data_IF_154213392708
#
_entry.id   IF_154213392708
#
_cell.length_a   1.000
_cell.length_b   1.000
_cell.length_c   1.000
_cell.angle_alpha   90.00
_cell.angle_beta   90.00
_cell.angle_gamma   90.00
#
_symmetry.space_group_name_H-M   'P 1'
#
loop_
_entity.id
_entity.type
_entity.pdbx_description
1 polymer ?
#
# COMPACT_ATOMS: atom_id res chain seq x y z
N UNK A 1 -7.70 -26.83 0.90
CA UNK A 1 -7.96 -25.89 1.79
C UNK A 1 -9.58 -26.55 2.08
N UNK A 2 -9.67 -26.05 3.66
CA UNK A 2 -10.67 -26.48 4.18
C UNK A 2 -11.56 -27.82 3.80
N UNK A 3 -10.58 -28.63 3.46
CA UNK A 3 -11.31 -29.83 2.68
C UNK A 3 -11.45 -30.55 1.82
N UNK A 4 -11.52 -29.10 0.77
CA UNK A 4 -11.45 -29.13 -0.65
C UNK A 4 -10.27 -29.47 -1.18
N UNK A 5 -10.34 -30.01 -2.41
CA UNK A 5 -9.16 -30.18 -3.51
C UNK A 5 -9.19 -28.81 -4.97
N UNK A 6 -8.13 -28.49 -4.65
CA UNK A 6 -7.82 -27.55 -5.92
C UNK A 6 -6.97 -28.19 -6.96
N UNK A 7 -7.14 -27.87 -8.30
CA UNK A 7 -5.75 -28.27 -8.85
C UNK A 7 -4.57 -27.19 -9.15
N UNK A 8 -3.61 -27.40 -9.43
CA UNK A 8 -2.59 -26.11 -9.33
C UNK A 8 -2.92 -24.88 -10.52
N UNK A 9 -3.45 -25.47 -11.69
CA UNK A 9 -4.26 -23.94 -12.31
C UNK A 9 -5.15 -23.24 -11.59
N UNK A 10 -5.81 -23.60 -10.62
CA UNK A 10 -6.72 -23.16 -9.59
C UNK A 10 -5.64 -21.97 -8.88
N UNK A 11 -4.48 -22.97 -7.87
CA UNK A 11 -4.02 -21.81 -7.02
C UNK A 11 -3.60 -21.51 -7.86
N UNK A 12 -2.56 -21.34 -8.84
CA UNK A 12 -2.14 -20.69 -9.74
C UNK A 12 -2.48 -19.24 -10.17
N UNK A 13 -4.12 -19.52 -10.34
CA UNK A 13 -5.04 -17.99 -10.51
C UNK A 13 -4.60 -17.15 -9.65
N UNK A 14 -4.96 -17.58 -7.64
CA UNK A 14 -4.43 -16.34 -6.98
C UNK A 14 -3.00 -16.36 -7.09
N UNK A 15 -1.91 -17.17 -7.26
CA UNK A 15 -0.89 -17.01 -7.02
C UNK A 15 -0.53 -15.94 -7.72
N UNK A 16 -0.56 -15.91 -9.26
CA UNK A 16 0.14 -15.18 -10.31
C UNK A 16 -0.91 -13.63 -10.13
N UNK A 17 -1.87 -13.59 -9.84
CA UNK A 17 -2.75 -12.40 -9.17
C UNK A 17 -2.48 -11.54 -8.17
N UNK A 18 -2.21 -11.97 -7.34
CA UNK A 18 -1.18 -11.85 -5.85
C UNK A 18 0.11 -10.77 -6.21
N UNK A 19 0.78 -12.22 -6.77
CA UNK A 19 2.47 -12.07 -7.28
C UNK A 19 2.61 -10.30 -8.11
N UNK A 20 1.12 -10.60 -9.29
CA UNK A 20 1.52 -9.15 -10.23
C UNK A 20 0.64 -7.90 -9.80
N UNK A 21 0.16 -8.10 -8.71
CA UNK A 21 -0.43 -6.96 -7.43
C UNK A 21 0.42 -6.64 -6.89
N UNK A 22 0.96 -7.52 -5.78
CA UNK A 22 2.48 -6.94 -5.18
C UNK A 22 3.72 -6.22 -5.70
N UNK A 23 3.75 -6.96 -6.98
CA UNK A 23 5.12 -6.25 -7.77
C UNK A 23 4.59 -5.00 -8.17
N UNK A 24 3.00 -4.42 -8.81
CA UNK A 24 3.04 -3.76 -9.18
C UNK A 24 2.45 -2.42 -8.04
N UNK A 25 2.42 -3.33 -6.78
CA UNK A 25 2.29 -1.98 -5.69
C UNK A 25 3.37 -1.31 -5.28
N UNK A 26 4.65 -2.65 -5.26
CA UNK A 26 5.39 -2.16 -4.54
C UNK A 26 6.61 -1.93 -5.24
N UNK A 27 6.65 -1.37 -6.69
CA UNK A 27 7.40 -1.10 -8.06
C UNK A 27 8.79 -0.60 -7.99
N UNK A 28 8.64 0.18 -7.06
CA UNK A 28 9.42 1.35 -6.60
C UNK A 28 10.09 1.10 -5.66
N UNK A 29 9.88 -0.08 -4.52
CA UNK A 29 10.80 -0.58 -3.51
C UNK A 29 11.48 -1.76 -3.76
N UNK A 30 11.15 -2.88 -4.74
CA UNK A 30 11.45 -4.23 -5.18
C UNK A 30 13.16 -4.29 -4.83
N UNK A 31 13.36 -3.41 -5.77
CA UNK A 31 15.12 -3.18 -5.52
C UNK A 31 15.41 -3.57 -3.79
N UNK A 32 14.59 -2.68 -2.69
CA UNK A 32 15.03 -2.38 -1.37
C UNK A 32 14.72 -3.93 -0.59
N UNK A 33 13.63 -4.65 -0.70
CA UNK A 33 13.47 -5.39 -0.23
C UNK A 33 14.02 -6.89 -0.71
N UNK A 34 14.47 -6.41 -1.94
CA UNK A 34 15.48 -7.97 -2.77
C UNK A 34 14.46 -8.81 -3.61
N UNK A 35 13.42 -8.46 -4.01
CA UNK A 35 12.77 -9.22 -4.92
C UNK A 35 13.08 -8.73 -6.73
N UNK A 36 14.07 -9.58 -7.09
CA UNK A 36 14.37 -9.29 -8.53
C UNK A 36 12.93 -10.29 -9.64
N UNK A 37 12.69 -9.66 -10.12
CA UNK A 37 11.04 -9.83 -10.77
C UNK A 37 11.92 -10.79 -12.37
N UNK A 38 13.14 -10.84 -12.52
CA UNK A 38 13.70 -11.80 -13.63
C UNK A 38 14.33 -12.89 -12.96
N UNK A 39 14.43 -13.65 -11.92
CA UNK A 39 15.05 -14.09 -11.25
C UNK A 39 13.91 -15.30 -10.66
N UNK A 40 13.97 -16.71 -10.65
CA UNK A 40 13.03 -17.60 -10.20
C UNK A 40 12.85 -17.04 -8.29
N UNK A 41 11.44 -16.76 -8.18
CA UNK A 41 10.93 -16.48 -7.04
C UNK A 41 11.76 -17.78 -5.64
N UNK A 42 11.89 -19.02 -6.28
CA UNK A 42 12.59 -20.26 -5.15
C UNK A 42 13.81 -20.16 -5.47
N UNK A 43 14.79 -18.96 -5.66
CA UNK A 43 15.81 -18.51 -5.55
C UNK A 43 16.37 -17.64 -5.02
N UNK A 44 15.26 -17.20 -4.33
CA UNK A 44 15.57 -15.78 -3.26
C UNK A 44 15.01 -15.82 -2.40
N UNK A 45 15.56 -15.56 -1.53
CA UNK A 45 15.24 -15.57 -0.06
C UNK A 45 14.95 -14.10 0.47
N UNK A 46 13.78 -13.95 1.16
CA UNK A 46 13.30 -12.53 2.26
C UNK A 46 14.52 -12.58 3.43
N UNK A 47 14.57 -11.43 3.15
CA UNK A 47 15.90 -10.99 3.81
C UNK A 47 15.19 -10.09 5.00
N UNK A 48 16.12 -10.13 6.26
CA UNK A 48 15.45 -8.84 7.25
C UNK A 48 15.70 -7.14 6.84
N UNK A 49 15.92 -6.83 6.12
CA UNK A 49 15.68 -5.63 5.56
C UNK A 49 14.30 -5.57 4.84
N UNK A 50 13.83 -7.13 4.28
CA UNK A 50 12.88 -6.91 3.64
C UNK A 50 11.31 -7.19 4.67
N UNK A 51 11.63 -7.51 5.52
CA UNK A 51 10.57 -7.64 6.47
C UNK A 51 10.03 -6.42 7.37
N UNK A 52 11.01 -5.27 7.22
CA UNK A 52 10.66 -3.87 7.57
C UNK A 52 9.45 -3.45 6.75
N UNK A 53 9.61 -4.00 5.31
CA UNK A 53 8.68 -3.21 4.46
C UNK A 53 6.90 -4.13 4.44
N UNK A 54 7.31 -5.56 4.11
CA UNK A 54 6.95 -6.47 4.60
C UNK A 54 6.62 -7.20 5.72
N UNK A 55 5.71 -6.85 6.32
CA UNK A 55 5.72 -6.90 7.70
C UNK A 55 5.15 -8.31 7.65
N UNK A 56 4.11 -9.02 7.18
CA UNK A 56 3.79 -10.57 7.19
C UNK A 56 4.63 -11.41 7.02
N UNK A 57 5.39 -11.08 5.93
CA UNK A 57 6.99 -12.06 5.36
C UNK A 57 7.51 -12.60 6.62
N UNK A 58 8.12 -13.61 6.11
CA UNK A 58 9.36 -14.57 7.31
C UNK A 58 10.81 -14.67 6.89
N UNK A 59 11.47 -13.87 7.65
CA UNK A 59 13.05 -14.00 7.04
C UNK A 59 13.58 -15.48 6.81
N UNK A 60 13.89 -15.11 5.86
CA UNK A 60 14.82 -16.65 5.27
C UNK A 60 13.55 -17.71 4.10
N UNK A 61 12.52 -17.13 4.53
CA UNK A 61 11.75 -18.01 3.56
C UNK A 61 11.69 -17.67 2.34
N UNK A 62 11.60 -18.15 0.73
CA UNK A 62 11.36 -17.98 -0.29
C UNK A 62 10.39 -17.20 -0.69
N UNK A 63 10.66 -16.00 -1.49
CA UNK A 63 9.33 -15.42 -2.18
C UNK A 63 8.40 -16.39 -2.79
N UNK A 64 9.25 -17.24 -3.37
CA UNK A 64 7.64 -18.34 -3.53
C UNK A 64 7.02 -19.00 -2.69
N UNK A 65 7.69 -19.12 -1.46
CA UNK A 65 6.78 -19.79 -0.56
C UNK A 65 5.93 -18.41 0.41
N UNK A 66 6.46 -17.11 0.29
CA UNK A 66 5.41 -16.89 0.79
C UNK A 66 4.04 -15.83 -0.65
N UNK A 67 4.24 -15.97 -1.67
CA UNK A 67 3.25 -15.82 -2.51
C UNK A 67 2.29 -16.84 -2.55
N UNK A 68 2.76 -18.13 -1.92
CA UNK A 68 1.79 -19.13 -2.35
C UNK A 68 1.32 -19.35 -1.33
N UNK A 69 1.59 -19.15 0.13
CA UNK A 69 0.96 -18.88 1.11
C UNK A 69 -0.17 -18.02 1.26
N UNK A 70 -0.33 -16.88 0.55
CA UNK A 70 -0.66 -15.91 0.21
C UNK A 70 -1.69 -16.30 -0.58
N UNK A 71 -1.30 -16.58 -1.81
CA UNK A 71 -3.00 -17.51 -2.57
C UNK A 71 -3.66 -18.52 -2.13
N UNK A 72 -3.07 -19.35 -1.03
CA UNK A 72 -3.94 -20.13 -0.46
C UNK A 72 -4.63 -19.63 0.62
N UNK A 73 -4.06 -18.38 1.12
CA UNK A 73 -5.04 -17.72 1.83
C UNK A 73 -5.81 -16.76 1.33
N UNK A 74 -5.80 -16.59 0.50
CA UNK A 74 -6.65 -15.34 -0.48
C UNK A 74 -7.95 -16.86 -1.37
N UNK A 75 -7.69 -17.72 -1.70
CA UNK A 75 -8.03 -19.06 -2.02
C UNK A 75 -9.21 -19.44 -1.10
N UNK A 76 -8.99 -19.52 0.68
CA UNK A 76 -9.71 -19.72 1.60
C UNK A 76 -10.39 -18.94 1.79
N UNK A 77 -10.16 -17.62 1.58
CA UNK A 77 -11.35 -16.66 2.05
C UNK A 77 -12.41 -16.59 1.18
N UNK A 78 -11.61 -16.48 -0.57
CA UNK A 78 -12.78 -16.37 -1.62
C UNK A 78 -14.02 -17.90 -1.29
N UNK A 79 -13.18 -19.18 -0.88
CA UNK A 79 -14.33 -19.85 -0.95
C UNK A 79 -15.17 -19.82 0.71
N UNK A 80 -14.57 -19.35 1.88
CA UNK A 80 -14.98 -19.30 2.91
C UNK A 80 -16.56 -18.16 2.10
N UNK A 81 -16.10 -16.95 1.67
CA UNK A 81 -17.02 -16.12 1.64
C UNK A 81 -18.09 -16.68 0.59
N UNK A 82 -17.87 -17.34 -0.61
CA UNK A 82 -18.86 -17.79 -1.33
C UNK A 82 -19.64 -18.95 -0.27
N UNK A 83 -19.23 -19.90 0.36
CA UNK A 83 -20.07 -20.40 1.41
C UNK A 83 -20.71 -19.57 2.24
N UNK A 84 -20.54 -18.63 2.87
CA UNK A 84 -21.16 -17.71 3.48
C UNK A 84 -22.49 -16.95 2.70
N UNK A 85 -22.15 -16.20 1.24
CA UNK A 85 -23.26 -16.17 -0.08
C UNK A 85 -24.08 -16.80 -0.27
N UNK A 86 -23.79 -18.27 0.17
CA UNK A 86 -24.72 -19.65 -0.64
C UNK A 86 -25.52 -19.79 0.58
N UNK A 87 -24.84 -19.81 1.64
CA UNK A 87 -25.85 -20.27 3.23
C UNK A 87 -26.99 -18.62 3.50
N UNK A 88 -27.00 -17.43 3.11
CA UNK A 88 -27.42 -16.56 3.20
C UNK A 88 -28.81 -16.22 1.93
N UNK A 89 -28.28 -16.93 1.05
CA UNK A 89 -29.28 -16.60 -0.34
C UNK A 89 -28.66 -15.18 -1.08
N UNK A 90 -27.52 -15.40 -1.16
CA UNK A 90 -27.04 -13.85 -1.93
C UNK A 90 -26.66 -14.72 -3.63
N UNK A 91 -27.11 -14.28 -4.47
CA UNK A 91 -27.30 -14.56 -5.19
C UNK A 91 -26.35 -13.98 -6.41
N UNK A 92 -25.62 -14.56 -7.46
CA UNK A 92 -25.45 -14.17 -8.65
C UNK A 92 -26.33 -13.16 -9.57
N UNK A 93 -26.05 -11.85 -10.11
CA UNK A 93 -26.67 -11.02 -10.64
C UNK A 93 -26.37 -10.44 -11.97
N UNK A 94 -26.66 -9.38 -12.27
CA UNK A 94 -26.21 -8.83 -13.79
C UNK A 94 -25.22 -7.78 -13.58
N UNK A 95 -25.06 -7.36 -12.82
CA UNK A 95 -23.53 -6.32 -12.22
C UNK A 95 -22.47 -7.39 -12.22
N UNK A 96 -22.36 -7.90 -11.28
CA UNK A 96 -21.56 -9.38 -11.93
C UNK A 96 -21.22 -10.00 -12.87
N UNK A 97 -22.47 -10.23 -13.59
CA UNK A 97 -22.12 -10.70 -15.12
C UNK A 97 -21.34 -9.33 -15.90
N UNK A 98 -21.71 -8.15 -15.43
CA UNK A 98 -21.25 -7.59 -17.15
C UNK A 98 -19.28 -7.26 -16.48
N UNK A 99 -19.37 -7.16 -14.93
CA UNK A 99 -17.68 -7.51 -14.66
C UNK A 99 -16.88 -8.34 -15.21
N UNK A 100 -17.76 -10.03 -14.95
CA UNK A 100 -17.27 -11.08 -15.76
C UNK A 100 -16.79 -11.07 -17.32
N UNK A 101 -18.04 -10.14 -18.05
CA UNK A 101 -17.95 -10.24 -19.82
C UNK A 101 -16.98 -9.22 -20.00
N UNK A 102 -16.65 -8.16 -19.01
CA UNK A 102 -15.45 -6.92 -19.42
C UNK A 102 -14.13 -7.81 -19.07
N UNK A 103 -14.12 -8.34 -18.30
CA UNK A 103 -13.16 -8.86 -17.83
C UNK A 103 -12.39 -10.51 -18.61
N UNK A 104 -13.28 -11.03 -19.30
CA UNK A 104 -13.80 -11.44 -20.66
C UNK A 104 -12.77 -10.93 -21.54
N UNK A 105 -13.28 -9.77 -22.48
CA UNK A 105 -12.84 -8.76 -22.99
C UNK A 105 -11.66 -8.51 -22.97
N UNK A 106 -11.06 -8.09 -21.89
CA UNK A 106 -9.84 -7.74 -21.46
C UNK A 106 -8.64 -8.70 -21.05
N UNK A 107 -8.97 -9.95 -21.18
CA UNK A 107 -8.23 -10.99 -21.42
C UNK A 107 -8.09 -11.04 -23.18
N UNK A 108 -9.15 -11.17 -23.73
CA UNK A 108 -8.80 -11.45 -25.25
C UNK A 108 -8.36 -10.05 -25.67
N UNK A 109 -8.30 -9.19 -25.35
CA UNK A 109 -7.77 -7.52 -25.99
C UNK A 109 -6.64 -7.97 -25.46
N UNK A 110 -6.08 -8.19 -24.46
CA UNK A 110 -4.94 -8.29 -23.96
C UNK A 110 -4.15 -9.18 -24.91
N UNK A 111 -4.72 -10.61 -24.98
CA UNK A 111 -4.16 -11.63 -26.11
C UNK A 111 -3.64 -10.72 -27.33
N UNK A 112 -4.93 -10.69 -28.00
CA UNK A 112 -4.61 -9.62 -29.16
C UNK A 112 -3.34 -9.24 -29.19
N UNK A 113 -3.58 -7.94 -28.67
CA UNK A 113 -2.30 -6.36 -28.43
C UNK A 113 -1.21 -7.68 -28.27
N UNK A 114 -0.60 -8.83 -27.59
CA UNK A 114 0.82 -9.36 -27.77
C UNK A 114 0.68 -10.14 -28.68
N UNK A 115 -0.34 -10.62 -29.59
CA UNK A 115 -0.21 -11.52 -30.90
C UNK A 115 -0.49 -13.14 -30.46
N UNK A 116 -1.05 -12.97 -29.38
CA UNK A 116 -1.23 -14.50 -28.64
C UNK A 116 -2.66 -14.98 -28.66
N UNK A 117 -3.20 -15.53 -28.76
CA UNK A 117 -4.46 -16.60 -28.66
C UNK A 117 -5.05 -16.78 -27.20
N UNK A 118 -5.94 -16.41 -26.74
CA UNK A 118 -6.02 -16.63 -24.82
C UNK A 118 -5.65 -17.92 -24.12
N UNK A 119 -5.68 -18.62 -25.06
CA UNK A 119 -5.28 -20.13 -24.68
C UNK A 119 -3.30 -19.75 -24.43
N UNK A 120 -2.88 -19.61 -25.39
CA UNK A 120 -1.25 -19.15 -25.42
C UNK A 120 -1.12 -18.03 -24.45
N UNK A 121 -1.84 -16.97 -24.28
CA UNK A 121 -1.85 -15.87 -23.58
C UNK A 121 -2.32 -16.01 -21.60
N UNK A 122 -3.03 -17.32 -21.04
CA UNK A 122 -3.58 -17.57 -20.44
C UNK A 122 -2.17 -18.68 -19.70
N UNK A 123 -1.89 -19.45 -20.66
CA UNK A 123 -0.34 -20.63 -20.24
C UNK A 123 1.14 -19.70 -20.17
N UNK A 124 0.88 -18.48 -20.45
CA UNK A 124 2.54 -17.76 -20.20
C UNK A 124 2.45 -16.80 -18.91
N UNK A 125 1.31 -16.23 -18.86
CA UNK A 125 0.99 -16.27 -16.83
C UNK A 125 0.79 -17.03 -16.45
N UNK A 126 -0.10 -17.98 -16.26
CA UNK A 126 -1.02 -18.77 -14.97
C UNK A 126 -0.41 -20.41 -15.68
N UNK A 127 0.67 -20.41 -16.40
CA UNK A 127 1.07 -21.96 -16.46
C UNK A 127 -0.12 -22.71 -17.45
N UNK A 128 1.17 -23.56 -18.25
CA UNK A 128 0.30 -24.59 -19.36
C UNK A 128 -0.84 -25.33 -18.84
N UNK A 129 -1.83 -25.33 -17.64
CA UNK A 129 -2.74 -26.19 -17.47
C UNK A 129 -4.03 -25.29 -17.01
N UNK A 130 -3.67 -23.75 -17.39
CA UNK A 130 -4.69 -22.88 -17.09
C UNK A 130 -5.32 -22.78 -18.02
N UNK A 131 -6.62 -22.91 -18.33
CA UNK A 131 -7.87 -22.46 -19.38
C UNK A 131 -8.88 -20.94 -19.51
N UNK A 132 -9.18 -21.50 -20.49
CA UNK A 132 -10.50 -20.50 -20.06
C UNK A 132 -11.39 -20.51 -19.37
N UNK A 133 -11.90 -21.96 -19.28
CA UNK A 133 -12.79 -22.34 -18.68
C UNK A 133 -12.64 -22.48 -17.18
N UNK A 134 -11.55 -22.27 -16.71
CA UNK A 134 -10.60 -22.14 -15.33
C UNK A 134 -10.60 -20.99 -14.58
N UNK A 135 -10.17 -20.24 -15.88
CA UNK A 135 -9.82 -18.91 -15.19
C UNK A 135 -11.00 -18.09 -15.27
N UNK A 136 -12.11 -18.28 -15.74
CA UNK A 136 -13.80 -18.04 -16.11
C UNK A 136 -13.97 -18.51 -14.55
N UNK A 137 -13.98 -19.30 -14.20
CA UNK A 137 -15.10 -20.06 -12.86
C UNK A 137 -14.08 -19.06 -12.00
N UNK A 138 -12.29 -19.21 -11.94
CA UNK A 138 -12.21 -18.10 -10.55
C UNK A 138 -12.19 -17.18 -10.71
N UNK A 139 -12.64 -16.14 -11.43
CA UNK A 139 -13.03 -14.67 -11.34
C UNK A 139 -14.29 -14.99 -11.45
N UNK A 140 -15.22 -15.84 -11.66
CA UNK A 140 -16.64 -15.97 -11.13
C UNK A 140 -16.76 -15.81 -9.55
N UNK A 141 -16.01 -16.67 -9.14
CA UNK A 141 -15.62 -17.04 -7.71
C UNK A 141 -15.25 -15.55 -6.98
N UNK A 142 -14.34 -14.86 -7.37
CA UNK A 142 -13.51 -14.04 -6.57
C UNK A 142 -14.71 -12.98 -6.93
N UNK A 143 -15.36 -12.61 -7.82
CA UNK A 143 -16.77 -11.40 -8.11
C UNK A 143 -18.05 -11.70 -6.65
N UNK A 144 -17.94 -12.90 -6.54
CA UNK A 144 -19.27 -13.29 -6.36
C UNK A 144 -18.72 -13.14 -4.87
N UNK A 145 -17.93 -13.53 -4.14
CA UNK A 145 -17.04 -12.84 -2.57
C UNK A 145 -16.98 -11.35 -2.35
N UNK A 146 -16.25 -10.78 -3.51
CA UNK A 146 -15.99 -9.47 -3.36
C UNK A 146 -17.36 -8.68 -2.94
N UNK A 147 -18.34 -8.86 -3.86
CA UNK A 147 -20.33 -8.76 -3.98
C UNK A 147 -20.51 -8.90 -2.80
N UNK A 148 -20.42 -9.91 -2.00
CA UNK A 148 -21.18 -10.45 -0.96
C UNK A 148 -20.03 -9.53 0.22
N UNK A 149 -18.82 -9.62 0.19
CA UNK A 149 -18.18 -9.21 1.29
C UNK A 149 -18.89 -7.66 1.13
N UNK A 150 -19.15 -6.80 0.09
CA UNK A 150 -19.34 -5.64 0.31
C UNK A 150 -21.17 -5.32 0.72
N UNK A 151 -21.52 -6.00 0.46
CA UNK A 151 -22.77 -6.08 0.35
C UNK A 151 -22.74 -6.19 2.07
N UNK A 152 -22.59 -7.38 2.65
CA UNK A 152 -22.18 -7.30 4.01
C UNK A 152 -21.77 -6.19 4.96
N UNK A 153 -20.88 -5.79 4.72
CA UNK A 153 -20.09 -4.56 5.13
C UNK A 153 -21.30 -3.38 5.02
N UNK A 154 -22.01 -3.21 3.79
CA UNK A 154 -23.42 -2.09 3.53
C UNK A 154 -24.36 -2.12 4.32
N UNK A 155 -24.65 -3.22 5.08
CA UNK A 155 -25.94 -4.10 5.83
C UNK A 155 -25.27 -3.88 7.23
N UNK A 156 -23.76 -3.36 7.35
CA UNK A 156 -23.52 -3.50 9.12
C UNK A 156 -24.10 -1.91 9.30
N UNK A 157 -24.57 -2.34 10.75
CA UNK A 157 -25.48 -0.42 11.73
C UNK A 157 -25.01 -0.71 12.73
N UNK A 158 -24.52 0.84 13.11
CA UNK A 158 -23.49 0.68 14.76
C UNK A 158 -24.58 1.76 15.11
N UNK A 159 -25.01 1.54 16.67
CA UNK A 159 -25.22 2.31 17.53
C UNK A 159 -24.40 3.61 17.70
N UNK A 160 -24.96 4.88 18.28
CA UNK A 160 -24.35 6.10 18.34
C UNK A 160 -23.71 5.39 19.52
N UNK A 161 -23.40 4.69 20.27
CA UNK A 161 -22.76 4.18 21.49
C UNK A 161 -21.76 3.62 20.95
N UNK A 162 -21.58 2.83 20.42
CA UNK A 162 -20.86 1.86 19.70
C UNK A 162 -19.73 2.48 18.86
N UNK A 163 -20.39 3.91 18.00
CA UNK A 163 -19.19 4.81 17.51
C UNK A 163 -18.71 5.58 18.31
N UNK A 164 -19.01 6.17 18.91
CA UNK A 164 -18.59 6.82 20.59
C UNK A 164 -17.35 5.78 21.05
N UNK A 165 -17.55 4.70 21.48
CA UNK A 165 -16.44 3.81 21.84
C UNK A 165 -15.42 3.45 21.06
N UNK A 166 -15.69 3.40 19.76
CA UNK A 166 -14.67 2.78 19.31
C UNK A 166 -13.72 4.44 18.64
N UNK A 167 -14.21 5.65 18.57
CA UNK A 167 -13.73 6.87 18.70
C UNK A 167 -13.06 7.24 19.60
N UNK A 168 -13.58 6.73 21.42
CA UNK A 168 -12.88 7.45 22.33
C UNK A 168 -11.53 6.21 22.39
N UNK A 169 -11.17 4.81 21.65
CA UNK A 169 -10.50 3.93 22.18
C UNK A 169 -9.13 4.55 20.93
N UNK A 170 -9.56 4.84 20.27
CA UNK A 170 -8.33 5.89 19.12
C UNK A 170 -8.66 6.96 18.35
N UNK A 171 -8.91 7.92 19.43
CA UNK A 171 -9.02 9.52 18.80
C UNK A 171 -8.14 10.10 17.93
N UNK A 172 -6.82 9.54 17.99
CA UNK A 172 -5.74 10.02 16.82
C UNK A 172 -5.60 9.35 15.47
N UNK A 173 -6.49 8.15 15.64
CA UNK A 173 -7.01 7.45 13.94
C UNK A 173 -8.34 8.49 13.32
N UNK A 174 -8.34 9.34 14.40
CA UNK A 174 -10.33 9.78 13.45
C UNK A 174 -9.58 11.51 14.12
N UNK A 175 -9.37 11.48 14.78
CA UNK A 175 -9.44 13.40 14.74
C UNK A 175 -8.53 14.22 13.81
N UNK A 176 -8.79 15.56 13.15
CA UNK A 176 -8.64 16.31 12.61
C UNK A 176 -8.56 17.57 12.83
N UNK A 177 -6.85 18.16 12.75
CA UNK A 177 -6.84 19.59 13.18
C UNK A 177 -6.01 20.10 12.06
N UNK A 178 -6.48 21.37 12.36
CA UNK A 178 -6.11 22.70 11.60
C UNK A 178 -5.05 22.68 12.09
N UNK A 179 -3.88 23.21 11.83
CA UNK A 179 -2.47 22.98 11.94
C UNK A 179 -1.67 24.37 11.14
N UNK A 180 -0.94 24.89 11.56
CA UNK A 180 0.60 26.07 10.75
C UNK A 180 2.11 25.35 11.14
N UNK A 181 2.92 25.27 10.84
CA UNK A 181 4.07 25.29 11.48
C UNK A 181 4.95 25.56 10.11
N UNK A 182 6.52 25.66 10.79
CA UNK A 182 7.43 26.34 10.16
C UNK A 182 8.71 25.39 10.26
N UNK A 183 8.98 24.33 9.69
CA UNK A 183 10.06 23.76 9.25
C UNK A 183 11.47 24.72 8.44
N UNK A 184 12.47 24.34 9.63
CA UNK A 184 13.81 25.04 9.80
C UNK A 184 14.56 24.10 8.54
N UNK A 185 15.40 24.31 8.18
CA UNK A 185 16.25 23.02 7.50
C UNK A 185 17.80 22.95 8.41
N UNK A 186 17.77 22.15 8.91
CA UNK A 186 19.02 22.13 9.98
C UNK A 186 19.94 21.26 9.34
N UNK A 187 20.25 20.75 8.12
CA UNK A 187 20.76 19.86 6.83
C UNK A 187 22.22 20.45 7.13
N UNK A 188 23.57 19.47 7.68
CA UNK A 188 24.76 20.15 6.51
C UNK A 188 24.44 20.55 5.28
N UNK A 189 25.35 21.32 5.06
CA UNK A 189 25.92 21.13 3.49
C UNK A 189 26.73 19.89 3.17
N UNK A 190 26.61 19.14 2.18
CA UNK A 190 27.19 18.15 1.80
C UNK A 190 27.83 18.46 0.51
N UNK A 191 28.18 19.57 -0.13
CA UNK A 191 28.85 20.50 -1.36
C UNK A 191 29.39 21.46 -1.07
N UNK A 192 31.14 21.84 -1.51
CA UNK A 192 31.66 22.78 -1.18
C UNK A 192 31.08 24.09 -2.39
N UNK A 193 31.59 25.20 -2.33
CA UNK A 193 31.18 26.47 -3.38
C UNK A 193 31.38 26.13 -4.63
N UNK A 194 32.24 25.34 -4.78
CA UNK A 194 31.94 24.54 -6.83
C UNK A 194 31.09 23.49 -6.58
N UNK A 195 30.48 23.20 -5.89
CA UNK A 195 29.62 21.75 -5.84
C UNK A 195 29.86 20.52 -5.99
N UNK A 196 31.39 20.51 -5.58
CA UNK A 196 31.67 19.17 -5.07
C UNK A 196 31.10 18.20 -3.70
N UNK A 197 31.03 17.08 -4.08
CA UNK A 197 30.84 16.45 -2.79
C UNK A 197 31.68 16.56 -1.05
N UNK A 198 31.59 16.89 -0.74
CA UNK A 198 32.25 16.60 0.71
C UNK A 198 31.88 15.89 1.42
N UNK A 199 32.91 15.60 2.52
CA UNK A 199 32.10 14.13 4.13
C UNK A 199 31.48 15.45 5.10
N UNK A 200 30.27 15.50 5.26
CA UNK A 200 29.83 16.15 6.36
C UNK A 200 29.95 15.49 7.70
N UNK A 201 30.76 16.39 8.57
CA UNK A 201 31.16 15.78 9.85
C UNK A 201 30.18 16.32 10.60
N UNK A 202 30.51 15.34 12.23
CA UNK A 202 29.36 16.05 13.42
C UNK A 202 29.33 17.03 14.03
N UNK A 203 30.66 17.60 13.54
CA UNK A 203 30.81 19.08 13.90
C UNK A 203 29.62 19.69 13.17
N UNK A 204 30.02 19.98 11.57
CA UNK A 204 29.28 20.59 10.39
C UNK A 204 27.64 20.33 10.91
N UNK A 205 27.37 19.01 11.13
CA UNK A 205 25.77 18.62 11.66
C UNK A 205 25.25 19.55 12.99
N UNK A 206 26.20 19.79 13.95
CA UNK A 206 26.06 20.43 14.99
C UNK A 206 25.93 21.53 14.91
N UNK A 207 26.39 22.22 14.03
CA UNK A 207 26.57 23.87 13.69
C UNK A 207 25.18 24.02 12.76
N UNK A 208 25.35 23.55 11.96
CA UNK A 208 23.69 23.69 10.80
C UNK A 208 22.56 24.00 12.26
N UNK A 209 22.59 22.50 12.82
CA UNK A 209 21.68 22.49 13.47
C UNK A 209 20.96 23.78 14.40
N UNK A 210 22.64 23.79 14.63
CA UNK A 210 22.72 25.16 16.10
C UNK A 210 22.48 26.54 15.33
N UNK A 211 22.46 26.73 13.80
CA UNK A 211 22.21 28.16 12.67
C UNK A 211 20.88 27.82 12.83
N UNK A 212 19.72 26.48 12.52
CA UNK A 212 18.46 26.46 12.16
C UNK A 212 17.68 26.57 13.88
N UNK A 213 18.05 26.48 14.82
CA UNK A 213 17.58 26.76 16.16
C UNK A 213 17.42 27.96 16.49
N UNK A 214 18.78 28.83 15.80
CA UNK A 214 17.98 30.39 16.14
C UNK A 214 17.59 30.96 15.41
N UNK A 215 17.50 30.38 14.00
CA UNK A 215 16.47 30.93 12.88
C UNK A 215 14.85 30.61 13.33
N UNK A 216 14.83 29.13 13.99
CA UNK A 216 13.44 29.41 14.47
C UNK A 216 12.67 29.68 15.57
N UNK A 217 14.05 30.43 17.05
CA UNK A 217 13.66 30.86 18.21
C UNK A 217 13.54 32.65 18.01
N UNK A 218 13.91 33.00 16.64
CA UNK A 218 13.83 34.17 15.97
C UNK A 218 12.23 34.38 15.25
N UNK A 219 11.80 33.22 14.48
CA UNK A 219 10.62 33.28 13.84
C UNK A 219 9.17 33.00 15.04
N UNK A 220 10.23 31.97 15.89
CA UNK A 220 8.96 32.03 16.84
C UNK A 220 8.76 33.40 17.83
N UNK A 221 9.94 34.38 18.28
CA UNK A 221 9.72 35.54 18.87
C UNK A 221 9.26 36.58 18.43
N UNK A 222 9.35 36.37 16.79
CA UNK A 222 8.51 37.42 15.78
C UNK A 222 6.73 36.82 15.90
N UNK A 223 6.33 35.94 16.21
CA UNK A 223 5.04 34.99 15.63
C UNK A 223 4.39 35.49 17.48
N UNK A 224 5.23 35.42 18.24
CA UNK A 224 4.89 35.99 20.07
C UNK A 224 4.58 37.36 20.14
N UNK A 225 5.61 38.18 18.94
CA UNK A 225 4.88 40.08 19.01
C UNK A 225 4.19 40.58 18.36
N UNK A 226 3.23 39.32 17.58
CA UNK A 226 2.04 39.18 16.65
C UNK A 226 2.66 39.58 15.65
N UNK A 227 3.40 38.78 15.10
CA UNK A 227 3.86 38.98 13.25
C UNK A 227 2.82 37.35 13.10
N UNK A 228 2.58 37.32 12.14
CA UNK A 228 1.65 35.98 11.18
C UNK A 228 2.85 35.32 11.13
N UNK A 229 2.62 33.53 11.02
CA UNK A 229 3.61 32.58 11.40
C UNK A 229 4.31 32.65 9.92
N UNK A 230 3.50 33.09 9.25
CA UNK A 230 3.80 33.55 7.20
C UNK A 230 4.66 34.29 7.46
N UNK A 231 4.54 35.38 7.79
CA UNK A 231 5.25 36.47 7.64
C UNK A 231 6.66 36.28 8.41
N UNK A 232 6.52 35.97 9.26
CA UNK A 232 7.84 35.62 10.05
C UNK A 232 8.66 35.08 9.51
N UNK A 233 8.08 33.43 8.99
CA UNK A 233 9.19 32.54 8.13
C UNK A 233 9.30 33.24 6.75
N UNK A 234 8.56 33.76 6.14
CA UNK A 234 9.26 34.47 5.37
C UNK A 234 10.33 35.73 4.89
N UNK A 235 10.93 36.12 6.61
CA UNK A 235 12.27 35.99 6.34
C UNK A 235 13.35 35.69 6.25
N UNK A 236 12.86 34.34 6.18
CA UNK A 236 14.31 33.15 6.16
C UNK A 236 13.92 32.32 4.98
N UNK A 237 13.07 32.84 3.80
CA UNK A 237 13.07 32.35 2.88
C UNK A 237 14.10 30.85 2.17
N UNK A 238 15.30 31.41 2.57
CA UNK A 238 16.40 30.47 2.13
C UNK A 238 16.45 29.62 2.82
N UNK A 239 15.98 29.40 3.98
CA UNK A 239 16.17 28.06 5.37
C UNK A 239 14.99 27.81 5.97
N UNK A 240 13.81 28.33 5.98
CA UNK A 240 12.75 27.94 6.43
C UNK A 240 10.96 28.26 5.88
N UNK A 241 10.79 27.28 5.88
CA UNK A 241 9.29 26.84 5.00
C UNK A 241 7.89 26.82 5.80
N UNK A 242 7.18 27.66 5.82
CA UNK A 242 5.65 28.02 5.88
C UNK A 242 4.75 26.97 5.55
N UNK A 243 4.21 26.26 6.46
CA UNK A 243 3.07 25.23 5.39
C UNK A 243 2.26 25.21 6.58
N UNK A 244 0.50 25.69 5.89
CA UNK A 244 -0.58 25.07 6.93
C UNK A 244 -1.65 24.35 5.93
N UNK A 245 -2.21 23.27 6.93
CA UNK A 245 -3.27 22.12 6.73
C UNK A 245 -4.35 22.51 7.28
N UNK A 246 -5.62 22.25 6.71
CA UNK A 246 -7.20 22.53 7.36
C UNK A 246 -7.03 20.86 7.37
N UNK A 247 -7.73 20.39 8.13
CA UNK A 247 -8.12 18.63 8.34
C UNK A 247 -6.84 17.47 8.16
N UNK A 248 -5.10 18.09 8.90
CA UNK A 248 -4.20 17.44 9.35
C UNK A 248 -4.30 16.57 10.10
N UNK A 249 -4.03 14.95 9.75
CA UNK A 249 -4.53 13.58 10.25
C UNK A 249 -3.59 13.48 11.09
N UNK A 250 -3.29 13.08 12.49
CA UNK A 250 -2.35 12.68 13.52
C UNK A 250 -1.62 11.56 13.17
N UNK A 251 -2.21 10.53 12.54
CA UNK A 251 -1.93 9.09 11.81
C UNK A 251 -0.81 9.22 10.93
N UNK A 252 -1.16 9.95 10.37
CA UNK A 252 -0.65 10.44 8.42
C UNK A 252 0.99 11.26 8.41
N UNK A 253 1.29 11.61 9.75
CA UNK A 253 2.39 12.84 10.37
C UNK A 253 3.32 12.42 10.99
N UNK A 254 4.73 12.54 10.76
CA UNK A 254 5.87 13.17 11.33
C UNK A 254 5.58 14.16 12.58
N UNK A 255 4.45 14.91 12.34
CA UNK A 255 4.20 15.83 13.04
C UNK A 255 3.26 15.41 14.22
N UNK A 256 2.61 14.08 14.30
CA UNK A 256 2.01 13.61 15.18
C UNK A 256 1.86 13.75 16.55
N UNK A 257 3.36 13.40 16.62
CA UNK A 257 3.88 13.40 18.11
C UNK A 257 4.55 14.96 18.54
N UNK A 258 4.06 15.72 17.71
CA UNK A 258 3.80 17.60 18.53
C UNK A 258 2.63 18.05 18.63
N UNK A 259 1.43 17.42 17.85
CA UNK A 259 -0.17 17.56 18.24
C UNK A 259 -0.57 16.85 19.13
#
# INVERSE_FOLDING_TARGET
>A
VNGEKYTAAEVNFYFENYYQNFVNGNYSILSMIGLDTGTSLKDQTISSSAVMFVTDATEGETWYDYFADKALEQLAGVQAMNAAAEAEGFTWNDEMQADLDDTMESLASAASTYGYTEKQYLGLIYGSTMTRSIYEEQTRRSLLATAYLQSYQDSLTYSTDELEAAYQEDRTAYDLVDCAYVRVNGAAADTDEEGNSIEVTDEMKAEAMAAAKTTADAIYAAYKAGTSLEDAAAEYESTATYASSDSFSYSSSVLGEWL
#
